data_IF_475679993950
#
_entry.id   IF_475679993950
#
_cell.length_a   1.000
_cell.length_b   1.000
_cell.length_c   1.000
_cell.angle_alpha   90.00
_cell.angle_beta   90.00
_cell.angle_gamma   90.00
#
_symmetry.space_group_name_H-M   'P 1'
#
loop_
_entity.id
_entity.type
_entity.pdbx_description
1 polymer ?
#
# COMPACT_ATOMS: atom_id res chain seq x y z
N UNK A 1 -62.07 -5.89 -24.36
CA UNK A 1 -62.01 -7.97 -24.61
C UNK A 1 -60.91 -7.85 -25.13
N UNK A 2 -59.74 -8.24 -25.03
CA UNK A 2 -59.01 -9.36 -25.41
C UNK A 2 -57.87 -9.63 -24.67
N UNK A 3 -57.84 -10.89 -23.70
CA UNK A 3 -56.75 -11.35 -23.41
C UNK A 3 -55.65 -12.12 -24.22
N UNK A 4 -54.63 -11.48 -23.95
CA UNK A 4 -53.47 -12.85 -24.33
C UNK A 4 -52.69 -12.27 -23.72
N UNK A 5 -52.16 -13.88 -23.17
CA UNK A 5 -50.93 -14.04 -22.38
C UNK A 5 -50.01 -15.16 -23.08
N UNK A 6 -49.05 -14.17 -22.85
CA UNK A 6 -47.53 -15.23 -23.73
C UNK A 6 -46.33 -14.82 -21.98
N UNK A 7 -46.23 -15.99 -21.60
CA UNK A 7 -45.05 -16.52 -20.75
C UNK A 7 -43.68 -16.42 -21.83
N UNK A 8 -42.88 -15.91 -21.98
CA UNK A 8 -41.41 -16.42 -22.45
C UNK A 8 -40.51 -16.11 -21.18
N UNK A 9 -39.79 -16.98 -20.48
CA UNK A 9 -38.47 -16.93 -20.20
C UNK A 9 -37.24 -16.91 -19.85
N UNK A 10 -36.35 -15.80 -20.15
CA UNK A 10 -35.31 -15.55 -20.49
C UNK A 10 -34.78 -15.44 -19.78
N UNK A 11 -33.72 -16.94 -19.67
CA UNK A 11 -32.41 -16.75 -18.45
C UNK A 11 -31.35 -16.07 -18.83
N UNK A 12 -31.37 -14.87 -18.18
CA UNK A 12 -30.06 -14.26 -18.74
C UNK A 12 -29.00 -14.82 -17.37
N UNK A 13 -28.01 -15.50 -17.98
CA UNK A 13 -26.93 -15.49 -17.17
C UNK A 13 -26.09 -15.29 -17.91
N UNK A 14 -26.15 -13.84 -16.89
CA UNK A 14 -24.52 -12.68 -16.88
C UNK A 14 -23.38 -13.44 -16.45
N UNK A 15 -22.52 -13.92 -17.56
CA UNK A 15 -21.35 -14.77 -17.11
C UNK A 15 -20.58 -13.26 -16.55
N UNK A 16 -20.16 -12.95 -15.53
CA UNK A 16 -19.47 -11.90 -14.64
C UNK A 16 -17.95 -12.70 -15.34
N UNK A 17 -17.52 -12.10 -16.11
CA UNK A 17 -16.41 -12.07 -16.58
C UNK A 17 -15.68 -10.86 -15.34
N UNK A 18 -14.97 -11.75 -14.37
CA UNK A 18 -14.11 -11.21 -13.53
C UNK A 18 -12.84 -10.45 -14.04
N UNK A 19 -13.03 -9.21 -14.99
CA UNK A 19 -11.63 -8.58 -15.03
C UNK A 19 -10.66 -8.53 -13.69
N UNK A 20 -9.87 -9.76 -13.58
CA UNK A 20 -8.47 -9.07 -12.87
C UNK A 20 -8.48 -8.12 -13.59
N UNK A 21 -8.63 -6.98 -13.33
CA UNK A 21 -7.51 -5.58 -13.49
C UNK A 21 -5.99 -6.19 -12.86
N UNK A 22 -5.13 -5.90 -13.53
CA UNK A 22 -3.75 -6.23 -13.33
C UNK A 22 -3.74 -4.90 -12.76
N UNK A 23 -3.29 -5.02 -11.70
CA UNK A 23 -3.42 -3.64 -10.97
C UNK A 23 -1.86 -3.68 -10.86
N UNK A 24 -1.45 -2.81 -11.44
CA UNK A 24 0.11 -2.56 -11.29
C UNK A 24 0.97 -2.17 -10.05
N UNK A 25 1.26 -3.19 -9.43
CA UNK A 25 1.95 -2.98 -8.11
C UNK A 25 2.21 -1.35 -7.75
N UNK A 26 1.26 -1.17 -6.54
CA UNK A 26 0.89 0.61 -6.15
C UNK A 26 2.26 0.57 -5.05
N UNK A 27 2.62 1.35 -5.34
CA UNK A 27 3.49 2.41 -4.10
C UNK A 27 2.84 2.81 -3.08
N UNK A 28 3.60 2.47 -1.78
CA UNK A 28 2.74 3.48 -0.69
C UNK A 28 2.90 4.65 -0.76
N UNK A 29 1.70 5.59 -0.32
CA UNK A 29 1.80 6.77 0.04
C UNK A 29 2.74 7.23 0.95
N UNK A 30 3.37 8.65 1.12
CA UNK A 30 3.93 9.27 1.89
C UNK A 30 3.12 9.34 3.20
N UNK A 31 3.42 9.45 4.15
CA UNK A 31 3.00 9.57 5.51
C UNK A 31 3.62 10.67 6.03
N UNK A 32 2.82 11.84 7.17
CA UNK A 32 3.42 12.85 7.54
C UNK A 32 3.34 12.23 9.19
N UNK A 33 4.10 12.45 9.79
CA UNK A 33 4.51 11.93 11.10
C UNK A 33 4.19 13.18 12.04
N UNK A 34 3.48 13.10 13.18
CA UNK A 34 3.42 14.37 14.74
C UNK A 34 4.47 14.42 14.72
N UNK A 35 4.85 16.13 15.15
CA UNK A 35 5.89 16.67 15.76
C UNK A 35 5.54 15.95 17.34
N UNK A 36 6.69 15.11 17.93
CA UNK A 36 6.84 14.68 19.42
C UNK A 36 6.65 15.68 20.40
N UNK A 37 7.39 17.18 19.90
CA UNK A 37 7.87 17.73 20.99
C UNK A 37 6.35 18.78 21.30
N UNK A 38 5.15 18.87 21.19
CA UNK A 38 4.11 19.05 20.67
C UNK A 38 2.45 18.28 20.56
N UNK A 39 3.11 17.08 19.81
CA UNK A 39 1.67 16.31 19.85
C UNK A 39 1.42 15.79 20.71
N UNK A 40 -0.12 15.68 21.43
CA UNK A 40 -0.95 14.73 21.78
C UNK A 40 -0.76 13.18 21.72
N UNK A 41 -1.16 12.69 22.96
CA UNK A 41 -0.76 11.21 23.08
C UNK A 41 -1.53 10.66 21.53
N UNK A 42 -2.81 10.86 21.64
CA UNK A 42 -3.97 10.34 20.61
C UNK A 42 -2.91 10.58 18.68
N UNK A 43 -2.31 11.89 19.27
CA UNK A 43 -1.02 12.17 17.59
C UNK A 43 -0.19 11.32 17.28
N UNK A 44 0.00 10.69 18.35
CA UNK A 44 1.24 10.52 18.59
C UNK A 44 0.71 8.30 18.34
N UNK A 45 -0.09 8.45 18.56
CA UNK A 45 -0.79 6.94 18.73
C UNK A 45 -1.25 6.59 16.71
N UNK A 46 -1.97 7.91 16.31
CA UNK A 46 -2.37 7.78 15.02
C UNK A 46 -0.94 7.47 13.87
N UNK A 47 0.00 8.76 14.48
CA UNK A 47 1.52 8.41 13.87
C UNK A 47 1.97 7.02 13.40
N UNK A 48 1.77 6.23 14.94
CA UNK A 48 2.30 5.13 14.72
C UNK A 48 1.51 3.56 13.60
N UNK A 49 -0.13 4.10 13.97
CA UNK A 49 -0.71 3.70 13.25
C UNK A 49 -0.18 3.69 11.87
N UNK A 50 -0.09 4.96 11.42
CA UNK A 50 -0.34 5.40 9.82
C UNK A 50 1.46 4.82 9.29
N UNK A 51 2.36 4.79 10.17
CA UNK A 51 3.80 4.33 9.90
C UNK A 51 3.99 2.61 9.46
N UNK A 52 2.91 1.96 10.83
CA UNK A 52 2.86 0.86 10.20
C UNK A 52 1.78 0.12 8.94
N UNK A 53 0.94 0.89 8.91
CA UNK A 53 0.36 0.78 7.85
C UNK A 53 1.29 1.03 6.08
N UNK A 54 1.75 2.30 6.38
CA UNK A 54 2.80 2.56 5.02
C UNK A 54 4.41 1.04 5.01
N UNK A 55 4.57 0.22 5.80
CA UNK A 55 5.33 -0.55 6.02
C UNK A 55 4.83 -1.55 5.61
N UNK A 56 3.42 -2.16 5.82
CA UNK A 56 3.27 -3.03 5.02
C UNK A 56 2.29 -3.11 4.00
N UNK A 57 2.16 -1.55 3.54
CA UNK A 57 1.52 -1.40 2.54
C UNK A 57 3.17 -1.09 1.11
N UNK A 58 4.18 -0.91 2.08
CA UNK A 58 5.25 -1.40 1.47
C UNK A 58 5.94 -2.76 0.84
N UNK A 59 5.86 -3.48 2.17
CA UNK A 59 5.66 -5.09 1.95
C UNK A 59 4.88 -5.78 0.52
N UNK A 60 3.77 -5.26 0.74
CA UNK A 60 2.58 -5.76 -0.14
C UNK A 60 3.04 -5.23 -1.61
N UNK A 61 3.77 -4.06 -1.64
CA UNK A 61 4.28 -3.61 -3.15
C UNK A 61 5.93 -4.21 -3.68
N UNK A 62 6.44 -4.41 -2.26
CA UNK A 62 7.74 -5.35 -2.84
C UNK A 62 7.34 -6.84 -2.96
N UNK A 63 6.59 -7.58 -2.49
CA UNK A 63 5.86 -8.90 -2.65
C UNK A 63 5.57 -8.60 -4.34
N UNK A 64 4.52 -7.69 -4.31
CA UNK A 64 4.11 -7.69 -5.81
C UNK A 64 4.82 -7.84 -7.14
N UNK A 65 6.05 -6.52 -6.83
CA UNK A 65 7.40 -6.37 -7.51
C UNK A 65 8.11 -8.33 -7.82
N UNK A 66 8.38 -8.89 -6.66
CA UNK A 66 8.92 -10.30 -6.88
C UNK A 66 8.14 -10.64 -8.14
N UNK A 67 6.65 -11.19 -7.96
CA UNK A 67 5.76 -11.71 -8.38
C UNK A 67 5.79 -11.03 -9.59
N UNK A 68 5.72 -10.20 -10.53
CA UNK A 68 5.84 -9.42 -11.62
C UNK A 68 7.27 -9.80 -12.87
N UNK A 69 8.32 -9.79 -11.42
CA UNK A 69 9.62 -9.74 -12.06
C UNK A 69 9.89 -11.53 -12.31
N UNK A 70 9.08 -12.44 -11.36
CA UNK A 70 9.29 -13.92 -11.86
C UNK A 70 8.46 -14.50 -12.80
N UNK A 71 7.04 -13.66 -13.22
CA UNK A 71 6.18 -14.23 -14.10
C UNK A 71 6.68 -13.41 -15.31
N UNK A 72 7.41 -12.47 -15.75
CA UNK A 72 8.37 -11.90 -16.66
C UNK A 72 9.88 -12.09 -17.21
N UNK A 73 10.50 -13.20 -15.88
CA UNK A 73 12.01 -13.55 -16.10
C UNK A 73 12.70 -13.96 -17.25
N UNK A 74 11.89 -14.37 -18.20
CA UNK A 74 12.30 -14.62 -19.70
C UNK A 74 12.54 -13.49 -20.66
N UNK A 75 11.09 -12.17 -20.40
CA UNK A 75 10.90 -11.44 -21.43
C UNK A 75 11.89 -10.12 -20.84
N UNK A 76 12.44 -9.95 -19.37
CA UNK A 76 13.23 -8.76 -19.06
C UNK A 76 13.93 -8.65 -19.32
N UNK A 77 14.71 -7.15 -19.92
CA UNK A 77 15.72 -6.87 -20.33
C UNK A 77 16.75 -6.73 -18.85
N UNK A 78 18.54 -6.83 -18.91
CA UNK A 78 18.93 -6.69 -18.09
C UNK A 78 18.50 -5.20 -17.66
N UNK A 79 18.57 -4.07 -18.13
CA UNK A 79 17.88 -2.94 -17.87
C UNK A 79 16.83 -2.49 -17.30
N UNK A 80 16.13 -3.64 -17.34
CA UNK A 80 14.59 -3.60 -16.92
C UNK A 80 14.62 -4.38 -15.33
N UNK A 81 15.72 -5.30 -15.42
CA UNK A 81 15.78 -6.20 -14.04
C UNK A 81 16.72 -4.76 -13.03
N UNK A 82 17.93 -3.98 -13.49
CA UNK A 82 17.98 -2.92 -13.00
C UNK A 82 17.26 -2.09 -12.29
N UNK A 83 16.50 -1.61 -13.14
CA UNK A 83 15.46 -0.41 -12.64
C UNK A 83 14.97 -1.12 -11.49
N UNK A 84 13.93 -2.78 -11.85
CA UNK A 84 13.29 -3.05 -10.66
C UNK A 84 13.87 -3.38 -9.23
N UNK A 85 15.39 -3.41 -9.54
CA UNK A 85 16.54 -3.95 -7.87
C UNK A 85 16.16 -2.51 -7.36
N UNK A 86 16.44 -1.10 -8.28
CA UNK A 86 16.87 0.11 -7.49
C UNK A 86 15.18 0.50 -7.33
N UNK A 87 14.33 0.55 -7.70
CA UNK A 87 12.94 0.47 -7.30
C UNK A 87 12.26 0.14 -5.82
N UNK A 88 12.56 -1.31 -5.94
CA UNK A 88 12.44 -2.00 -4.76
C UNK A 88 13.85 -1.60 -3.70
N UNK A 89 15.38 -0.95 -3.82
CA UNK A 89 15.41 -0.29 -2.43
C UNK A 89 15.15 1.39 -2.39
N UNK A 90 14.56 1.55 -3.30
CA UNK A 90 14.20 3.12 -2.59
C UNK A 90 12.94 2.69 -1.59
N UNK A 91 12.16 1.98 -1.78
CA UNK A 91 10.91 1.70 -0.76
C UNK A 91 11.68 0.93 0.11
N UNK A 92 12.21 0.11 0.12
CA UNK A 92 13.02 -0.05 1.37
C UNK A 92 13.70 0.90 1.88
N UNK A 93 14.47 1.65 1.29
CA UNK A 93 14.96 2.76 2.32
C UNK A 93 13.81 4.09 2.69
N UNK A 94 12.92 3.89 2.14
CA UNK A 94 11.62 5.12 2.07
C UNK A 94 11.21 4.42 3.75
N UNK A 95 11.14 3.49 3.97
CA UNK A 95 10.36 2.59 5.15
C UNK A 95 11.35 2.43 6.33
N UNK A 96 12.69 2.24 5.69
CA UNK A 96 13.08 2.29 7.09
C UNK A 96 13.75 3.76 7.75
N UNK A 97 13.65 4.89 6.75
CA UNK A 97 13.45 6.48 7.02
C UNK A 97 12.20 6.74 7.70
N UNK A 98 11.28 6.57 7.64
CA UNK A 98 10.18 6.60 8.24
C UNK A 98 9.58 6.13 9.40
N UNK A 99 10.85 4.80 9.85
CA UNK A 99 10.77 3.90 11.14
C UNK A 99 11.91 4.96 11.75
N UNK A 100 13.07 5.39 11.25
CA UNK A 100 13.94 6.23 12.00
C UNK A 100 13.26 7.45 12.32
N UNK A 101 12.46 8.50 11.42
CA UNK A 101 12.14 9.86 11.98
C UNK A 101 11.04 9.33 13.36
N UNK A 102 10.45 8.18 13.06
CA UNK A 102 9.11 8.42 14.39
C UNK A 102 9.74 7.99 15.09
N UNK A 103 10.86 7.31 15.20
CA UNK A 103 11.61 6.80 16.51
C UNK A 103 11.92 8.22 17.25
N UNK A 104 12.56 9.06 16.27
CA UNK A 104 13.13 10.21 17.36
C UNK A 104 12.03 11.22 17.32
N UNK A 105 10.94 11.08 16.71
CA UNK A 105 9.40 11.70 17.21
C UNK A 105 8.97 11.20 18.56
N UNK A 106 9.29 9.35 18.74
CA UNK A 106 8.56 8.97 20.22
C UNK A 106 9.63 9.71 20.82
N UNK A 107 11.23 9.79 21.06
CA UNK A 107 12.04 10.67 21.89
C UNK A 107 11.68 12.09 22.09
N UNK A 108 11.60 12.74 21.18
CA UNK A 108 11.56 13.91 21.36
C UNK A 108 9.55 13.88 22.23
N UNK A 109 8.98 13.39 21.88
CA UNK A 109 7.39 13.14 22.69
C UNK A 109 7.76 12.66 24.29
N UNK A 110 8.52 11.38 24.57
CA UNK A 110 9.05 11.21 26.17
C UNK A 110 9.76 12.39 26.38
N UNK A 111 10.48 12.70 26.00
CA UNK A 111 11.07 14.93 26.65
C UNK A 111 10.24 15.46 27.42
N UNK A 112 9.32 16.36 26.01
CA UNK A 112 8.46 17.02 26.13
C UNK A 112 7.27 16.44 27.73
N UNK A 113 7.06 14.87 27.58
CA UNK A 113 6.12 14.69 28.62
C UNK A 113 6.92 14.50 29.72
N UNK A 114 8.14 14.66 29.70
CA UNK A 114 9.16 13.97 31.55
C UNK A 114 9.15 15.86 31.92
N UNK A 115 8.85 16.86 31.24
CA UNK A 115 8.72 17.98 31.90
C UNK A 115 8.02 18.70 31.89
N UNK A 116 6.48 17.90 31.63
CA UNK A 116 5.33 18.43 32.27
C UNK A 116 4.57 17.84 33.68
#
# INVERSE_FOLDING_TARGET
>A
MKKILVSVTFALSVLGAGYAIAESCSEPNDVQLPDGASASTDEMVAGQQAVKKYIADGEAFLSCMEKEEKANADSLTDEAKKANVERYNVVVDKMQVLAQNFNEQIKAYKAAQAEQ
#
